data_IF_856483438877
#
_entry.id   IF_856483438877
#
_cell.length_a   1.000
_cell.length_b   1.000
_cell.length_c   1.000
_cell.angle_alpha   90.00
_cell.angle_beta   90.00
_cell.angle_gamma   90.00
#
_symmetry.space_group_name_H-M   'P 1'
#
loop_
_entity.id
_entity.type
_entity.pdbx_description
1 polymer ?
#
# COMPACT_ATOMS: atom_id res chain seq x y z
N UNK A 1 -3.46 -23.58 -8.51
CA UNK A 1 -3.08 -23.01 -7.12
C UNK A 1 -1.30 -22.94 -7.28
N UNK A 2 -1.43 -21.51 -6.68
CA UNK A 2 0.02 -20.73 -6.70
C UNK A 2 0.88 -21.22 -5.73
N UNK A 3 2.30 -21.29 -5.50
CA UNK A 3 2.72 -21.67 -4.09
C UNK A 3 2.58 -20.99 -2.57
N UNK A 4 1.58 -19.86 -3.07
CA UNK A 4 1.14 -18.95 -1.82
C UNK A 4 -0.28 -19.53 -1.48
N UNK A 5 -0.66 -20.41 -2.49
CA UNK A 5 -2.20 -20.80 -1.78
C UNK A 5 -2.07 -22.19 -1.29
N UNK A 6 -0.97 -22.81 -1.65
CA UNK A 6 -0.54 -23.78 -0.71
C UNK A 6 -0.30 -24.02 0.36
N UNK A 7 1.13 -22.81 0.47
CA UNK A 7 1.79 -22.04 1.79
C UNK A 7 0.24 -21.83 2.88
N UNK A 8 -1.22 -21.38 2.32
CA UNK A 8 -1.82 -21.03 2.91
C UNK A 8 -2.91 -22.40 3.37
N UNK A 9 -3.00 -23.08 2.81
CA UNK A 9 -4.17 -24.60 3.21
C UNK A 9 -3.00 -25.62 4.24
N UNK A 10 -1.53 -25.06 3.88
CA UNK A 10 -0.83 -25.82 4.46
C UNK A 10 -0.97 -25.10 6.73
N UNK A 11 -0.62 -23.69 6.33
CA UNK A 11 -1.54 -23.35 7.72
C UNK A 11 -2.83 -23.82 8.18
N UNK A 12 -3.68 -23.63 7.48
CA UNK A 12 -5.36 -23.71 7.83
C UNK A 12 -5.31 -25.27 8.71
N UNK A 13 -4.68 -26.07 7.89
CA UNK A 13 -4.52 -27.54 8.32
C UNK A 13 -3.73 -27.69 9.69
N UNK A 14 -2.88 -27.04 10.01
CA UNK A 14 -2.21 -26.64 11.00
C UNK A 14 -2.81 -26.16 12.31
N UNK A 15 -3.23 -25.35 11.91
CA UNK A 15 -4.23 -24.26 12.65
C UNK A 15 -5.53 -25.07 13.36
N UNK A 16 -6.39 -25.65 12.56
CA UNK A 16 -7.57 -26.73 12.37
C UNK A 16 -7.13 -28.01 13.70
N UNK A 17 -5.69 -28.77 12.96
CA UNK A 17 -5.07 -29.75 14.17
C UNK A 17 -4.93 -29.49 15.60
N UNK A 18 -4.72 -27.72 15.37
CA UNK A 18 -4.58 -28.19 16.77
C UNK A 18 -5.47 -27.41 17.48
N UNK A 19 -5.94 -26.92 16.92
CA UNK A 19 -7.88 -26.20 17.47
C UNK A 19 -8.60 -27.23 17.83
N UNK A 20 -8.30 -28.66 17.20
CA UNK A 20 -8.76 -30.41 17.19
C UNK A 20 -8.03 -30.15 18.63
N UNK A 21 -6.83 -30.28 18.99
CA UNK A 21 -6.06 -31.37 20.13
C UNK A 21 -6.23 -30.50 21.16
N UNK A 22 -6.93 -29.38 20.92
CA UNK A 22 -6.87 -28.32 22.12
C UNK A 22 -8.46 -28.79 22.73
N UNK A 23 -9.12 -28.87 21.61
CA UNK A 23 -10.55 -28.69 22.20
C UNK A 23 -10.73 -30.37 22.60
N UNK A 24 -10.00 -31.41 22.28
CA UNK A 24 -9.94 -32.83 22.58
C UNK A 24 -9.61 -33.12 23.64
N UNK A 25 -9.32 -31.63 24.68
CA UNK A 25 -8.65 -32.32 26.27
C UNK A 25 -9.31 -32.73 27.06
N UNK A 26 -8.97 -34.29 26.91
CA UNK A 26 -9.98 -34.89 28.46
C UNK A 26 -10.25 -34.35 29.86
N UNK A 27 -10.89 -34.43 30.91
CA UNK A 27 -11.18 -33.69 31.67
C UNK A 27 -9.72 -33.72 32.92
N UNK A 28 -9.12 -34.69 32.84
CA UNK A 28 -8.11 -35.13 33.06
C UNK A 28 -6.73 -34.72 32.52
N UNK A 29 -6.56 -34.23 31.97
CA UNK A 29 -5.61 -33.16 30.74
C UNK A 29 -5.13 -32.43 31.89
N UNK A 30 -3.87 -32.34 32.29
CA UNK A 30 -3.01 -31.45 33.36
C UNK A 30 -3.18 -29.94 32.76
N UNK A 31 -3.41 -29.06 33.54
CA UNK A 31 -3.82 -27.49 33.42
C UNK A 31 -2.26 -27.05 32.40
N UNK A 32 -1.15 -27.36 32.43
CA UNK A 32 0.40 -27.31 31.55
C UNK A 32 0.03 -27.87 30.54
N UNK A 33 -0.31 -29.05 30.07
CA UNK A 33 -0.69 -29.47 28.79
C UNK A 33 -1.74 -28.89 28.19
N UNK A 34 -3.03 -28.59 28.67
CA UNK A 34 -4.12 -27.71 28.01
C UNK A 34 -3.59 -26.38 27.78
N UNK A 35 -2.48 -25.50 28.64
CA UNK A 35 -2.45 -24.12 28.48
C UNK A 35 -1.34 -24.49 26.92
N UNK A 36 -0.18 -25.33 27.40
CA UNK A 36 0.23 -25.49 25.94
C UNK A 36 -0.69 -25.79 24.31
N UNK A 37 -1.64 -26.44 24.58
CA UNK A 37 -2.05 -26.68 23.03
C UNK A 37 -2.92 -25.76 22.79
N UNK A 38 -3.72 -24.88 23.61
CA UNK A 38 -4.18 -23.31 23.51
C UNK A 38 -3.53 -22.34 22.51
N UNK A 39 -2.11 -22.41 23.33
CA UNK A 39 -0.85 -21.35 22.84
C UNK A 39 -0.74 -21.90 21.73
N UNK A 40 -0.52 -22.96 21.16
CA UNK A 40 0.19 -23.17 20.08
C UNK A 40 -1.08 -23.09 19.44
N UNK A 41 -2.47 -23.25 19.71
CA UNK A 41 -3.26 -22.50 18.72
C UNK A 41 -3.32 -21.44 18.76
N UNK A 42 -3.11 -20.32 19.18
CA UNK A 42 -3.46 -19.18 19.27
C UNK A 42 -1.97 -18.96 18.43
N UNK A 43 -0.87 -19.19 18.63
CA UNK A 43 0.64 -19.34 17.58
C UNK A 43 -0.08 -19.47 16.34
N UNK A 44 -0.79 -20.81 15.55
CA UNK A 44 -1.04 -21.32 14.36
C UNK A 44 -2.18 -20.14 13.95
N UNK A 45 -3.21 -19.84 14.48
CA UNK A 45 -4.05 -18.93 14.11
C UNK A 45 -3.31 -17.30 14.17
N UNK A 46 -2.56 -16.95 14.55
CA UNK A 46 -1.66 -15.80 14.41
C UNK A 46 -1.03 -15.45 13.24
N UNK A 47 -0.51 -16.86 12.81
CA UNK A 47 0.71 -17.38 11.74
C UNK A 47 -0.06 -17.45 10.36
N UNK A 48 -1.25 -18.02 10.75
CA UNK A 48 -2.13 -17.96 9.77
C UNK A 48 -2.93 -16.44 8.74
N UNK A 49 -3.23 -15.84 9.65
CA UNK A 49 -3.82 -14.66 9.73
C UNK A 49 -2.26 -13.50 9.02
N UNK A 50 -1.58 -13.51 9.80
CA UNK A 50 -0.57 -13.00 9.02
C UNK A 50 0.06 -13.30 8.01
N UNK A 51 -0.25 -14.43 7.45
CA UNK A 51 0.31 -15.24 6.18
C UNK A 51 -0.99 -14.56 5.21
N UNK A 52 -2.91 -14.84 5.23
CA UNK A 52 -3.34 -14.44 5.00
C UNK A 52 -3.86 -13.05 4.63
N UNK A 53 -3.48 -12.08 5.45
CA UNK A 53 -3.09 -10.56 5.12
C UNK A 53 -1.91 -10.44 4.85
N UNK A 54 -0.60 -10.72 4.18
CA UNK A 54 0.11 -10.74 3.81
C UNK A 54 0.58 -10.92 2.33
N UNK A 55 -0.59 -12.04 1.62
CA UNK A 55 -1.08 -12.36 0.48
C UNK A 55 -2.34 -11.50 0.18
N UNK A 56 -3.51 -10.97 1.07
CA UNK A 56 -4.35 -10.27 0.75
C UNK A 56 -3.87 -8.88 0.75
N UNK A 57 -2.69 -8.51 0.96
CA UNK A 57 -1.71 -7.40 0.31
C UNK A 57 -2.95 -7.20 -0.86
N UNK A 58 -3.37 -6.14 -1.08
CA UNK A 58 -4.44 -5.62 -1.15
C UNK A 58 -4.89 -6.24 -2.76
N UNK A 59 -6.25 -6.61 -2.94
CA UNK A 59 -6.51 -7.26 -4.43
C UNK A 59 -6.64 -6.44 -5.29
N UNK A 60 -6.37 -4.90 -4.89
CA UNK A 60 -5.60 -4.17 -6.69
C UNK A 60 -4.13 -3.11 -5.57
N UNK A 61 -3.96 -3.65 -4.76
CA UNK A 61 -2.39 -2.46 -4.07
C UNK A 61 -1.43 -3.24 -4.56
N UNK A 62 -1.13 -4.36 -4.89
CA UNK A 62 0.32 -5.20 -5.37
C UNK A 62 0.52 -5.29 -6.74
N UNK A 63 -0.57 -5.43 -7.42
CA UNK A 63 -0.82 -5.53 -8.64
C UNK A 63 -0.53 -4.18 -9.33
N UNK A 64 0.20 -4.67 -10.42
CA UNK A 64 0.69 -3.47 -11.56
C UNK A 64 -0.03 -3.36 -12.54
N UNK A 65 -1.59 -2.07 -13.08
CA UNK A 65 -2.04 -1.76 -13.79
C UNK A 65 -1.41 -1.33 -14.69
N UNK A 66 -1.51 -2.02 -16.20
CA UNK A 66 -1.26 -1.39 -17.11
C UNK A 66 -1.35 0.01 -17.43
N UNK A 67 -1.34 1.15 -17.57
CA UNK A 67 -1.52 2.50 -18.54
C UNK A 67 -2.63 2.59 -19.46
N UNK A 68 -1.86 1.14 -20.31
CA UNK A 68 -3.19 0.69 -21.50
C UNK A 68 -4.50 -0.06 -21.61
N UNK A 69 -4.25 -0.81 -20.01
CA UNK A 69 -5.98 -1.10 -19.45
C UNK A 69 -6.58 -0.52 -18.87
N UNK A 70 -5.77 0.96 -18.15
CA UNK A 70 -6.58 2.14 -17.38
C UNK A 70 -5.69 3.13 -17.10
N UNK A 71 -6.16 4.53 -16.68
CA UNK A 71 -5.41 5.26 -16.34
C UNK A 71 -6.34 5.08 -14.49
N UNK A 72 -4.94 6.21 -13.88
CA UNK A 72 -5.59 6.18 -12.60
C UNK A 72 -6.87 7.23 -12.81
N UNK A 73 -7.62 7.50 -11.27
CA UNK A 73 -8.18 9.21 -11.49
C UNK A 73 -7.27 10.30 -11.19
N UNK A 74 -7.71 11.44 -11.65
CA UNK A 74 -6.83 12.27 -11.89
C UNK A 74 -6.10 12.91 -10.56
N UNK A 75 -4.99 13.64 -10.25
CA UNK A 75 -3.91 13.84 -9.13
C UNK A 75 -4.47 12.81 -7.71
N UNK A 76 -5.10 11.20 -8.17
CA UNK A 76 -4.56 10.39 -7.33
C UNK A 76 -2.98 9.60 -7.09
N UNK A 77 -2.61 9.91 -5.94
CA UNK A 77 -1.01 9.69 -6.34
C UNK A 77 -0.95 8.37 -5.49
N UNK A 78 -0.03 7.37 -6.67
CA UNK A 78 0.29 6.03 -6.51
C UNK A 78 1.46 5.94 -6.83
N UNK A 79 2.16 4.71 -6.94
CA UNK A 79 3.34 4.17 -7.55
C UNK A 79 3.38 4.23 -8.97
N UNK A 80 4.49 4.86 -10.12
CA UNK A 80 4.17 4.51 -11.17
C UNK A 80 5.22 3.92 -11.56
N UNK A 81 5.43 2.58 -12.57
CA UNK A 81 6.79 2.46 -13.20
C UNK A 81 6.64 2.93 -14.73
N UNK A 82 8.37 3.52 -14.86
CA UNK A 82 8.58 4.50 -15.85
C UNK A 82 9.65 3.53 -16.76
N UNK A 83 9.58 3.65 -17.77
CA UNK A 83 10.62 3.09 -18.92
C UNK A 83 11.35 4.48 -19.30
N UNK A 84 12.57 4.51 -18.98
CA UNK A 84 13.38 5.63 -19.73
C UNK A 84 14.65 5.11 -20.85
N UNK A 85 14.62 5.56 -22.21
CA UNK A 85 15.46 4.96 -22.84
C UNK A 85 16.78 6.47 -22.91
N UNK A 86 17.81 6.07 -22.77
CA UNK A 86 19.00 6.65 -22.90
C UNK A 86 20.32 6.26 -23.72
N UNK A 87 20.29 6.88 -24.41
CA UNK A 87 21.74 6.16 -25.53
C UNK A 87 21.38 5.17 -25.69
N UNK A 88 20.57 4.81 -26.37
CA UNK A 88 20.07 3.21 -26.68
C UNK A 88 19.87 2.40 -25.81
N UNK A 89 20.22 2.26 -24.66
CA UNK A 89 19.68 1.18 -23.62
C UNK A 89 18.08 1.57 -22.91
N UNK A 90 17.59 0.80 -22.47
CA UNK A 90 16.23 1.10 -21.79
C UNK A 90 16.51 0.34 -20.32
N UNK A 91 16.56 1.91 -19.03
CA UNK A 91 15.94 1.29 -17.84
C UNK A 91 14.79 1.80 -16.97
N UNK A 92 14.30 0.79 -16.23
CA UNK A 92 13.30 0.84 -15.74
C UNK A 92 13.34 0.98 -14.19
N UNK A 93 12.25 1.60 -13.35
CA UNK A 93 12.59 2.56 -12.44
C UNK A 93 11.04 2.78 -11.83
N UNK A 94 10.88 2.60 -10.15
CA UNK A 94 9.53 3.48 -9.41
C UNK A 94 9.80 4.43 -9.47
N UNK A 95 8.48 5.29 -9.43
CA UNK A 95 8.28 6.80 -8.92
C UNK A 95 6.90 7.32 -8.14
N UNK A 96 6.80 7.97 -7.65
CA UNK A 96 5.68 8.24 -6.68
C UNK A 96 5.15 8.98 -7.33
N UNK A 97 3.80 9.68 -7.77
CA UNK A 97 3.44 10.61 -8.67
C UNK A 97 1.43 9.84 -8.80
N UNK A 98 1.04 10.87 -10.30
CA UNK A 98 -0.03 10.59 -10.33
C UNK A 98 -0.33 10.75 -11.88
N UNK A 99 -1.46 10.66 -12.67
CA UNK A 99 -2.08 11.05 -14.03
C UNK A 99 -2.86 12.44 -13.65
N UNK A 100 -2.69 13.78 -15.24
CA UNK A 100 -3.68 14.62 -15.14
C UNK A 100 -4.22 14.48 -16.33
N UNK A 101 -5.41 14.78 -16.22
CA UNK A 101 -6.46 14.40 -17.08
C UNK A 101 -6.35 16.00 -18.24
N UNK A 102 -6.08 17.25 -17.85
CA UNK A 102 -5.99 18.24 -18.63
C UNK A 102 -7.83 19.16 -18.11
N UNK A 103 -8.50 18.30 -17.20
CA UNK A 103 -9.59 19.54 -16.61
C UNK A 103 -9.25 20.29 -15.60
N UNK A 104 -8.41 19.88 -15.03
CA UNK A 104 -8.12 20.56 -13.17
C UNK A 104 -7.59 22.00 -13.62
N UNK A 105 -8.52 23.28 -12.96
CA UNK A 105 -7.79 24.66 -13.23
C UNK A 105 -6.95 24.64 -11.97
N UNK A 106 -5.92 25.10 -11.99
CA UNK A 106 -4.78 25.20 -10.75
C UNK A 106 -5.27 25.67 -9.39
N UNK A 107 -6.27 26.52 -9.24
CA UNK A 107 -6.84 27.25 -8.26
C UNK A 107 -7.66 26.06 -7.51
N UNK A 108 -7.59 24.52 -7.99
CA UNK A 108 -8.30 23.59 -7.26
C UNK A 108 -7.70 22.22 -7.44
N UNK A 109 -6.06 22.69 -8.09
CA UNK A 109 -5.34 21.67 -7.53
C UNK A 109 -5.15 21.24 -6.52
N UNK A 110 -4.51 20.12 -5.72
CA UNK A 110 -3.96 19.82 -4.37
C UNK A 110 -1.76 20.45 -4.83
N UNK A 111 -1.59 20.51 -5.95
CA UNK A 111 -0.16 20.57 -6.04
C UNK A 111 0.53 21.84 -6.37
N UNK A 112 1.42 21.80 -6.28
CA UNK A 112 2.20 23.60 -6.30
C UNK A 112 3.41 23.14 -8.21
N UNK A 113 2.51 23.66 -8.61
CA UNK A 113 2.65 23.72 -10.45
C UNK A 113 3.89 24.83 -10.57
N UNK A 114 4.72 24.44 -11.15
CA UNK A 114 5.73 25.42 -11.95
C UNK A 114 5.93 25.22 -13.44
N UNK A 115 5.18 26.23 -14.22
CA UNK A 115 5.74 25.84 -15.63
C UNK A 115 6.30 27.34 -15.90
N UNK A 116 7.50 26.67 -16.85
CA UNK A 116 7.57 27.71 -18.39
C UNK A 116 6.61 28.06 -18.85
N UNK A 117 6.25 29.52 -19.12
CA UNK A 117 5.44 30.63 -19.35
C UNK A 117 4.58 29.81 -20.14
N UNK A 118 5.51 29.72 -21.47
CA UNK A 118 4.89 28.88 -22.67
C UNK A 118 4.48 27.20 -22.60
N UNK A 119 4.25 26.82 -20.94
CA UNK A 119 4.20 25.01 -21.14
C UNK A 119 2.32 25.42 -21.03
N UNK A 120 1.62 26.24 -20.56
CA UNK A 120 0.55 26.60 -20.09
C UNK A 120 -0.28 27.88 -20.66
N UNK A 121 -1.54 27.75 -21.04
CA UNK A 121 -2.80 29.00 -21.94
C UNK A 121 -3.17 29.49 -20.37
N UNK A 122 -3.21 30.63 -20.33
CA UNK A 122 -3.47 31.62 -19.50
C UNK A 122 -5.06 31.99 -20.04
N UNK A 123 -6.12 31.69 -19.19
CA UNK A 123 -7.23 32.43 -19.45
C UNK A 123 -7.79 33.34 -18.47
N UNK A 124 -7.85 34.78 -19.29
CA UNK A 124 -7.70 35.84 -18.69
C UNK A 124 -9.33 36.28 -17.99
N UNK A 125 -10.76 35.11 -18.25
CA UNK A 125 -11.68 35.37 -17.89
C UNK A 125 -11.98 34.89 -16.57
N UNK A 126 -10.82 33.87 -16.48
CA UNK A 126 -10.90 32.70 -15.18
C UNK A 126 -9.57 33.10 -13.94
N UNK A 127 -8.78 34.38 -14.94
CA UNK A 127 -7.49 34.83 -14.04
C UNK A 127 -7.02 33.44 -13.29
N UNK A 128 -6.61 32.37 -14.36
CA UNK A 128 -6.32 30.71 -14.00
C UNK A 128 -5.47 30.25 -15.38
N UNK A 129 -4.79 29.09 -15.24
CA UNK A 129 -4.59 27.97 -16.02
C UNK A 129 -5.26 26.91 -15.62
N UNK A 130 -4.98 25.88 -16.77
CA UNK A 130 -5.57 24.60 -16.83
C UNK A 130 -4.15 24.03 -16.82
N UNK A 131 -3.91 22.77 -15.84
CA UNK A 131 -2.84 21.91 -15.73
C UNK A 131 -2.60 21.41 -17.08
N UNK A 132 -2.30 21.21 -17.39
CA UNK A 132 -1.17 20.06 -19.01
C UNK A 132 -1.84 18.71 -18.65
N UNK A 133 -2.53 17.99 -19.57
CA UNK A 133 -2.39 16.69 -19.39
C UNK A 133 -1.17 15.69 -19.62
N UNK A 134 -1.23 14.99 -18.37
CA UNK A 134 -0.18 14.23 -18.79
C UNK A 134 0.39 13.40 -17.10
N UNK A 135 1.65 12.80 -17.06
CA UNK A 135 2.29 12.03 -15.87
C UNK A 135 3.14 13.41 -14.94
N UNK A 136 3.00 13.20 -13.88
CA UNK A 136 3.64 13.93 -12.91
C UNK A 136 3.88 13.14 -12.13
N UNK A 137 5.82 13.00 -11.63
CA UNK A 137 6.24 13.18 -10.59
C UNK A 137 6.16 13.94 -8.96
N UNK A 138 5.37 13.23 -7.82
CA UNK A 138 5.40 13.86 -6.93
C UNK A 138 6.19 14.03 -5.78
N UNK A 139 7.32 15.03 -5.23
CA UNK A 139 7.98 15.09 -4.35
C UNK A 139 7.15 15.31 -3.09
N UNK A 140 7.14 13.38 -2.52
CA UNK A 140 6.15 13.61 -1.29
C UNK A 140 6.67 13.60 -0.01
N UNK A 141 8.22 14.27 -0.42
CA UNK A 141 8.94 14.18 1.31
C UNK A 141 9.41 15.77 1.39
N UNK A 142 8.86 16.48 0.42
CA UNK A 142 8.88 17.99 0.65
C UNK A 142 7.28 18.94 0.49
N UNK A 143 7.52 19.53 1.83
CA UNK A 143 6.24 20.06 2.19
C UNK A 143 5.33 21.26 1.35
N UNK A 144 6.34 21.56 0.30
CA UNK A 144 5.19 22.15 -0.79
C UNK A 144 4.68 21.52 -1.92
N UNK A 145 4.57 20.20 -1.79
CA UNK A 145 3.95 19.25 -2.60
C UNK A 145 4.28 19.85 -4.22
N UNK A 146 5.64 20.43 -4.98
CA UNK A 146 6.06 20.00 -5.60
C UNK A 146 6.09 18.80 -6.83
N UNK A 147 5.42 19.31 -8.14
CA UNK A 147 5.39 18.23 -9.11
C UNK A 147 6.46 18.08 -10.30
N UNK A 148 7.07 17.22 -10.94
CA UNK A 148 7.64 17.46 -12.49
C UNK A 148 7.15 16.76 -12.95
N UNK A 149 7.45 17.11 -14.57
CA UNK A 149 6.79 16.31 -15.65
C UNK A 149 7.20 14.86 -15.61
N UNK A 150 6.48 13.88 -16.12
CA UNK A 150 7.42 12.84 -16.51
C UNK A 150 7.44 12.88 -17.88
N UNK A 151 8.59 13.20 -18.69
CA UNK A 151 9.00 12.88 -20.47
C UNK A 151 8.68 11.63 -20.57
N UNK A 152 9.18 10.97 -19.70
CA UNK A 152 9.47 9.00 -19.78
C UNK A 152 8.40 8.80 -20.38
N UNK A 153 8.38 7.12 -20.73
CA UNK A 153 7.71 6.36 -20.92
C UNK A 153 6.69 5.45 -19.66
N UNK A 154 5.44 5.99 -19.39
CA UNK A 154 4.88 5.33 -18.06
C UNK A 154 4.13 4.22 -18.74
N UNK A 155 4.85 3.30 -17.95
CA UNK A 155 4.21 1.65 -18.27
C UNK A 155 2.78 0.97 -17.57
N UNK A 156 3.09 1.53 -16.69
CA UNK A 156 2.11 0.67 -15.59
C UNK A 156 1.81 1.55 -14.08
N UNK A 157 0.75 1.29 -13.59
CA UNK A 157 1.07 2.06 -12.00
C UNK A 157 -0.01 1.03 -11.21
N UNK A 158 0.22 1.14 -9.81
CA UNK A 158 -0.76 0.79 -8.68
C UNK A 158 -0.91 1.32 -7.76
N UNK A 159 -1.52 1.46 -6.57
CA UNK A 159 -1.92 2.34 -5.23
C UNK A 159 -0.60 1.93 -4.12
N UNK A 160 -0.36 3.28 -3.86
CA UNK A 160 0.66 3.43 -3.13
C UNK A 160 0.88 2.29 -1.53
N UNK A 161 1.53 1.59 -0.82
CA UNK A 161 1.75 0.51 -0.12
C UNK A 161 1.24 1.66 1.18
N UNK A 162 0.71 1.12 2.05
CA UNK A 162 0.49 1.72 3.61
C UNK A 162 1.66 1.93 4.38
N UNK A 163 2.10 3.41 4.33
CA UNK A 163 3.18 3.30 5.69
C UNK A 163 3.47 2.30 6.74
N UNK A 164 4.52 2.00 7.25
CA UNK A 164 4.82 1.16 7.92
C UNK A 164 4.73 1.77 9.21
N UNK A 165 3.59 1.49 10.26
CA UNK A 165 3.56 1.69 11.88
C UNK A 165 4.44 0.57 12.70
N UNK A 166 5.22 1.11 13.65
CA UNK A 166 5.75 0.15 14.99
C UNK A 166 4.19 -0.33 15.58
N UNK A 167 4.38 -1.40 15.95
CA UNK A 167 3.39 -2.03 16.91
C UNK A 167 3.40 -0.89 18.24
N UNK A 168 2.09 -0.28 18.50
CA UNK A 168 1.83 0.27 19.69
C UNK A 168 2.14 -0.99 20.67
N UNK A 169 3.32 -0.54 21.45
CA UNK A 169 3.77 -1.33 22.89
C UNK A 169 2.69 -1.52 23.85
N UNK A 170 1.70 -1.92 24.09
CA UNK A 170 0.75 -1.70 25.42
C UNK A 170 1.67 -1.52 26.26
N UNK A 171 2.00 -0.57 26.90
CA UNK A 171 2.12 -0.01 28.03
C UNK A 171 1.06 -0.78 28.84
N UNK A 172 1.60 -1.92 30.34
CA UNK A 172 1.03 -2.12 31.42
C UNK A 172 0.82 -1.34 32.17
N UNK A 173 -0.41 -1.04 32.78
CA UNK A 173 -0.61 -0.09 33.54
C UNK A 173 -0.68 -1.12 34.79
N UNK A 174 0.79 -1.21 35.68
CA UNK A 174 0.78 -1.49 36.81
C UNK A 174 0.15 -0.75 38.07
N UNK A 175 -1.34 -1.37 37.93
CA UNK A 175 -2.37 -0.70 39.13
C UNK A 175 -1.09 -0.83 40.23
N UNK A 176 -0.45 0.01 41.36
CA UNK A 176 -0.78 0.62 42.14
C UNK A 176 -1.48 1.23 42.58
N UNK A 177 -2.57 1.26 43.58
CA UNK A 177 -2.42 0.19 44.99
C UNK A 177 -3.45 0.93 45.65
N UNK A 178 -4.10 -0.20 46.70
CA UNK A 178 -5.00 -0.07 47.81
C UNK A 178 -5.03 1.32 48.52
N UNK A 179 -5.81 2.24 48.77
CA UNK A 179 -6.13 3.57 49.92
C UNK A 179 -7.11 2.71 50.24
N UNK A 180 -7.42 2.10 51.91
CA UNK A 180 -8.05 1.70 52.66
C UNK A 180 -7.41 2.99 53.87
#
# INVERSE_FOLDING_TARGET
MGDADRIIQKLERWAESAYKRWMDCASDTTVTEYIRYHLQYLEREKCLEIAKEGLQGSPNGDRWIPCTERLPKPEEEIEISVKRTRCGEEYYFSVRGFFEDGKVWNEYSSYLWYFPEDAVEWDDKREDYKIPEGWWECSSYSDEKNVNAIEDTVLAWRPLPEPYREPKMYRENNGKGNET
#
